data_IF_141723944943
#
_entry.id   IF_141723944943
#
_cell.length_a   1.000
_cell.length_b   1.000
_cell.length_c   1.000
_cell.angle_alpha   90.00
_cell.angle_beta   90.00
_cell.angle_gamma   90.00
#
_symmetry.space_group_name_H-M   'P 1'
#
loop_
_entity.id
_entity.type
_entity.pdbx_description
1 polymer ?
#
# COMPACT_ATOMS: atom_id res chain seq x y z
N UNK A 1 -19.98 20.55 -8.53
CA UNK A 1 -19.27 20.81 -9.59
C UNK A 1 -17.74 20.83 -8.96
N UNK A 2 -16.70 20.60 -10.23
CA UNK A 2 -15.50 19.73 -10.10
C UNK A 2 -15.05 18.53 -10.00
N UNK A 3 -15.47 17.72 -10.56
CA UNK A 3 -15.20 16.59 -11.15
C UNK A 3 -14.01 16.85 -11.96
N UNK A 4 -12.58 17.33 -12.18
CA UNK A 4 -11.43 17.58 -12.66
C UNK A 4 -11.03 16.31 -13.18
N UNK A 5 -11.74 15.32 -13.72
CA UNK A 5 -10.43 14.38 -14.35
C UNK A 5 -9.59 14.92 -14.85
N UNK A 6 -8.67 14.83 -13.90
CA UNK A 6 -7.16 15.19 -14.69
C UNK A 6 -6.75 13.81 -15.77
N UNK A 7 -6.30 14.49 -16.66
CA UNK A 7 -5.58 13.33 -17.87
C UNK A 7 -4.51 12.72 -17.37
N UNK A 8 -3.89 13.02 -16.54
CA UNK A 8 -3.10 12.60 -15.52
C UNK A 8 -3.21 12.04 -13.80
N UNK A 9 -2.66 11.35 -13.54
CA UNK A 9 -2.47 10.74 -11.99
C UNK A 9 -2.59 12.05 -10.62
N UNK A 10 -3.48 12.35 -9.73
CA UNK A 10 -3.15 13.74 -9.15
C UNK A 10 -3.97 13.21 -8.12
N UNK A 11 -3.43 13.34 -6.70
CA UNK A 11 -3.95 13.87 -5.52
C UNK A 11 -4.19 14.88 -4.80
N UNK A 12 -5.17 15.22 -5.03
CA UNK A 12 -5.53 16.54 -3.89
C UNK A 12 -5.24 16.54 -2.73
N UNK A 13 -5.34 17.61 -2.03
CA UNK A 13 -5.59 17.47 -0.72
C UNK A 13 -6.71 17.18 -0.03
N UNK A 14 -8.16 17.10 -0.48
CA UNK A 14 -9.29 17.08 -0.63
C UNK A 14 -9.57 15.88 -0.55
N UNK A 15 -8.92 14.92 -1.30
CA UNK A 15 -9.07 13.51 -1.73
C UNK A 15 -8.70 12.85 -0.33
N UNK A 16 -7.39 13.29 -0.05
CA UNK A 16 -6.71 12.74 1.24
C UNK A 16 -7.42 13.03 2.28
N UNK A 17 -7.45 14.09 2.58
CA UNK A 17 -9.02 14.47 3.54
C UNK A 17 -10.32 13.51 3.59
N UNK A 18 -10.40 13.31 2.62
CA UNK A 18 -11.91 12.31 2.54
C UNK A 18 -11.76 10.39 3.12
N UNK A 19 -10.39 10.36 2.70
CA UNK A 19 -9.98 8.86 2.78
C UNK A 19 -9.13 8.67 3.86
N UNK A 20 -8.44 9.85 4.31
CA UNK A 20 -7.83 9.88 5.87
C UNK A 20 -8.86 9.24 7.14
N UNK A 21 -9.83 9.73 7.21
CA UNK A 21 -10.56 9.17 8.31
C UNK A 21 -10.85 7.35 8.40
N UNK A 22 -11.24 6.97 6.97
CA UNK A 22 -11.57 6.01 6.67
C UNK A 22 -10.23 4.91 6.62
N UNK A 23 -8.94 5.03 6.81
CA UNK A 23 -7.85 4.97 6.79
C UNK A 23 -7.49 4.80 8.72
N UNK A 24 -7.75 5.93 8.92
CA UNK A 24 -7.35 5.67 10.28
C UNK A 24 -8.70 4.98 11.56
N UNK A 25 -9.79 4.96 10.77
CA UNK A 25 -10.28 4.02 11.68
C UNK A 25 -9.99 2.51 11.35
N UNK A 26 -9.67 2.00 9.63
CA UNK A 26 -8.59 0.69 9.70
C UNK A 26 -7.55 0.12 10.24
N UNK A 27 -6.62 1.55 10.37
CA UNK A 27 -5.58 1.21 10.84
C UNK A 27 -5.86 0.81 12.83
N UNK A 28 -6.66 1.74 13.43
CA UNK A 28 -7.19 1.99 14.70
C UNK A 28 -7.87 -0.12 14.84
N UNK A 29 -8.56 -0.39 14.11
CA UNK A 29 -8.99 -1.85 14.21
C UNK A 29 -8.32 -2.87 14.38
N UNK A 30 -6.84 -2.66 13.64
CA UNK A 30 -6.12 -3.21 13.33
C UNK A 30 -4.98 -3.28 14.87
N UNK A 31 -5.11 -2.67 15.11
CA UNK A 31 -4.10 -2.01 15.97
C UNK A 31 -2.71 -1.25 15.48
N UNK A 32 -2.71 -1.24 14.54
CA UNK A 32 -1.49 -0.54 13.65
C UNK A 32 -1.53 1.17 13.54
N UNK A 33 -0.37 1.73 13.90
CA UNK A 33 0.18 2.94 13.57
C UNK A 33 0.33 3.53 12.81
N UNK A 34 0.06 4.53 11.53
CA UNK A 34 0.48 5.26 10.62
C UNK A 34 0.38 6.09 9.99
N UNK A 35 0.79 6.62 9.17
CA UNK A 35 0.35 7.97 8.18
C UNK A 35 -0.21 8.30 6.31
N UNK A 36 -0.99 8.49 6.20
CA UNK A 36 -1.03 9.23 5.41
C UNK A 36 0.03 10.63 4.58
N UNK A 37 0.86 10.08 3.33
CA UNK A 37 1.42 10.97 2.65
C UNK A 37 1.40 11.00 1.34
N UNK A 38 1.53 12.34 0.18
CA UNK A 38 1.64 12.53 -0.73
C UNK A 38 2.56 12.55 -1.28
N UNK A 39 3.02 11.61 -2.42
CA UNK A 39 4.20 11.49 -3.00
C UNK A 39 4.34 12.42 -4.14
N UNK A 40 5.01 12.96 -4.80
CA UNK A 40 5.35 13.39 -6.41
C UNK A 40 3.55 14.56 -6.33
N UNK A 41 2.74 14.52 -5.67
CA UNK A 41 1.54 15.03 -6.03
C UNK A 41 0.54 13.75 -7.01
N UNK A 42 0.86 12.75 -7.03
CA UNK A 42 0.12 11.93 -7.80
C UNK A 42 0.26 10.53 -6.81
N UNK A 43 0.64 10.28 -5.95
CA UNK A 43 0.74 8.87 -5.61
C UNK A 43 0.63 8.88 -3.94
N UNK A 44 -0.78 8.72 -3.59
CA UNK A 44 -0.98 8.56 -2.09
C UNK A 44 -0.34 7.19 -1.22
N UNK A 45 0.53 7.34 0.15
CA UNK A 45 1.44 6.71 0.56
C UNK A 45 0.81 6.53 2.19
N UNK A 46 0.68 5.32 2.39
CA UNK A 46 -0.11 4.60 3.75
C UNK A 46 1.62 4.08 4.08
N UNK A 47 1.97 4.86 5.43
CA UNK A 47 3.74 4.18 5.80
C UNK A 47 2.88 3.84 7.47
N UNK A 48 3.16 2.66 7.85
CA UNK A 48 3.18 2.19 9.01
C UNK A 48 4.35 1.73 9.40
N UNK A 49 4.24 2.50 10.75
CA UNK A 49 5.68 2.62 11.61
C UNK A 49 5.71 1.46 12.77
N UNK A 50 4.42 1.07 13.30
CA UNK A 50 4.48 -0.17 14.58
C UNK A 50 2.96 -0.59 14.76
N UNK A 51 2.96 -2.11 14.90
CA UNK A 51 1.35 -1.99 15.74
C UNK A 51 1.72 -3.62 15.74
N UNK A 52 0.32 -4.38 16.23
CA UNK A 52 0.59 -5.75 16.72
C UNK A 52 0.45 -6.75 15.69
N UNK A 53 0.43 -6.79 14.64
CA UNK A 53 0.40 -7.44 13.20
C UNK A 53 2.37 -7.46 13.02
N UNK A 54 3.20 -8.80 13.21
CA UNK A 54 4.54 -8.72 12.23
C UNK A 54 3.94 -8.59 11.03
N UNK A 55 4.08 -7.80 10.24
CA UNK A 55 4.31 -7.69 8.69
C UNK A 55 5.51 -9.24 8.15
N UNK A 56 6.88 -8.21 9.15
CA UNK A 56 7.93 -8.86 8.45
C UNK A 56 8.30 -10.04 8.47
N UNK A 57 7.59 -11.13 9.33
CA UNK A 57 8.14 -12.30 9.76
C UNK A 57 6.85 -12.97 9.14
N UNK A 58 5.78 -12.32 8.57
CA UNK A 58 4.49 -13.36 7.63
C UNK A 58 5.16 -13.10 6.56
N UNK A 59 5.74 -11.73 5.92
CA UNK A 59 5.79 -11.92 4.65
C UNK A 59 7.35 -12.45 4.43
N UNK A 60 8.32 -12.64 4.97
CA UNK A 60 9.13 -14.15 5.27
C UNK A 60 8.96 -15.36 5.08
N UNK A 61 7.93 -15.21 6.10
CA UNK A 61 7.45 -16.69 6.23
C UNK A 61 6.60 -16.83 4.69
N UNK A 62 5.77 -16.20 3.79
CA UNK A 62 5.04 -16.69 2.83
C UNK A 62 6.16 -16.91 1.92
N UNK A 63 6.85 -15.92 1.61
CA UNK A 63 7.72 -15.40 0.62
C UNK A 63 8.67 -16.77 0.24
N UNK A 64 8.96 -16.74 1.00
CA UNK A 64 9.90 -18.34 1.70
C UNK A 64 9.55 -19.54 0.65
N UNK A 65 8.47 -19.64 1.15
CA UNK A 65 7.91 -20.87 -0.01
C UNK A 65 7.26 -20.75 -1.31
N UNK A 66 7.16 -19.58 -1.85
CA UNK A 66 6.84 -19.43 -3.19
C UNK A 66 8.12 -19.51 -3.93
N UNK A 67 7.71 -20.27 -5.36
CA UNK A 67 9.06 -20.73 -6.33
C UNK A 67 9.50 -19.10 -6.91
N UNK A 68 10.72 -18.87 -7.16
CA UNK A 68 11.07 -17.72 -7.48
C UNK A 68 11.51 -17.91 -9.05
N UNK A 69 11.38 -16.61 -10.03
CA UNK A 69 12.17 -16.80 -11.34
C UNK A 69 13.36 -17.08 -11.55
N UNK A 70 14.04 -17.85 -12.42
CA UNK A 70 15.55 -18.36 -12.06
C UNK A 70 15.83 -19.17 -10.81
N UNK A 71 15.07 -19.89 -10.06
CA UNK A 71 15.90 -19.89 -9.15
C UNK A 71 16.37 -19.44 -8.00
N UNK A 72 16.22 -18.06 -7.98
CA UNK A 72 16.89 -17.20 -6.85
C UNK A 72 16.48 -17.00 -5.22
N UNK A 73 17.33 -17.21 -4.39
CA UNK A 73 17.66 -17.18 -2.89
C UNK A 73 16.62 -16.42 -2.82
N UNK A 74 15.70 -16.81 -1.89
CA UNK A 74 15.10 -15.92 -1.25
C UNK A 74 15.86 -14.95 0.05
N UNK A 75 15.53 -13.55 -0.55
CA UNK A 75 16.19 -12.78 0.88
C UNK A 75 14.99 -12.26 1.40
N UNK A 76 15.17 -12.55 2.85
CA UNK A 76 13.91 -12.03 3.69
C UNK A 76 14.01 -10.55 3.95
N UNK A 77 12.86 -9.86 3.97
CA UNK A 77 12.68 -8.56 4.71
C UNK A 77 13.16 -8.66 6.22
N UNK A 78 14.03 -6.99 6.69
CA UNK A 78 14.36 -7.13 8.18
C UNK A 78 13.93 -5.89 8.76
N UNK A 79 13.64 -4.89 8.34
CA UNK A 79 13.19 -3.65 8.71
C UNK A 79 12.31 -3.54 8.28
N UNK A 80 12.07 -3.24 7.05
CA UNK A 80 11.14 -2.36 6.23
C UNK A 80 10.83 -3.18 4.93
N UNK A 81 8.90 -2.99 4.38
CA UNK A 81 8.68 -3.53 3.02
C UNK A 81 8.12 -2.44 2.46
N UNK A 82 8.40 -2.38 1.28
CA UNK A 82 7.80 -1.42 0.04
C UNK A 82 6.63 -2.75 -0.43
N UNK A 83 5.33 -2.49 -0.05
CA UNK A 83 4.21 -3.40 0.12
C UNK A 83 3.95 -3.29 -2.05
N UNK A 84 4.39 -4.50 -2.68
CA UNK A 84 3.15 -4.78 -3.75
C UNK A 84 1.97 -5.19 -3.67
N UNK A 85 1.18 -4.06 -3.84
CA UNK A 85 0.01 -3.85 -3.71
C UNK A 85 -0.44 -4.67 -4.60
N UNK A 86 -0.07 -5.18 -5.50
CA UNK A 86 -0.70 -6.09 -6.83
C UNK A 86 -0.56 -7.77 -6.46
N UNK A 87 0.12 -7.34 -5.53
CA UNK A 87 0.66 -9.08 -5.06
C UNK A 87 1.30 -9.20 -3.42
N UNK A 88 -0.45 -8.55 -3.22
CA UNK A 88 -0.52 -8.28 -1.42
C UNK A 88 -0.87 -9.70 -1.22
N UNK A 89 -1.96 -9.89 -1.50
CA UNK A 89 -3.00 -11.19 -0.98
C UNK A 89 -1.77 -12.73 -0.95
N UNK A 90 -1.11 -12.87 -1.97
CA UNK A 90 0.17 -13.75 -2.06
C UNK A 90 1.53 -13.56 -1.48
N UNK A 91 1.95 -12.88 -1.10
CA UNK A 91 3.24 -12.15 -0.25
C UNK A 91 3.02 -12.32 1.30
N UNK A 92 1.42 -11.93 1.60
CA UNK A 92 1.14 -12.18 2.91
C UNK A 92 0.04 -12.90 3.20
N UNK A 93 -0.08 -13.70 4.60
CA UNK A 93 -1.30 -14.64 4.96
C UNK A 93 -1.85 -14.07 5.98
N UNK A 94 -3.33 -14.51 6.32
CA UNK A 94 -4.02 -14.15 7.62
C UNK A 94 -4.42 -13.09 7.70
N UNK A 95 -4.14 -12.25 9.13
CA UNK A 95 -4.83 -10.69 9.04
C UNK A 95 -3.74 -9.93 8.59
N UNK A 96 -2.52 -10.16 8.22
CA UNK A 96 -1.46 -9.31 7.36
C UNK A 96 -2.31 -8.75 5.81
N UNK A 97 -2.67 -10.09 5.29
CA UNK A 97 -3.03 -10.08 3.96
C UNK A 97 -4.83 -9.24 3.87
N UNK A 98 -5.37 -9.44 5.00
CA UNK A 98 -6.54 -8.93 5.02
C UNK A 98 -6.81 -7.50 5.46
N UNK A 99 -5.90 -6.91 6.40
CA UNK A 99 -5.35 -5.88 6.27
C UNK A 99 -4.83 -5.17 5.33
N UNK A 100 -4.26 -5.33 4.09
CA UNK A 100 -3.49 -4.97 3.66
C UNK A 100 -4.71 -4.54 1.99
N UNK A 101 -5.60 -5.71 1.72
CA UNK A 101 -6.63 -5.69 1.16
C UNK A 101 -7.36 -4.69 1.21
N UNK A 102 -7.53 -4.62 2.57
CA UNK A 102 -9.18 -3.63 2.85
C UNK A 102 -8.23 -1.82 2.89
N UNK A 103 -6.67 -1.80 3.44
CA UNK A 103 -6.02 -1.00 2.79
C UNK A 103 -5.85 -0.27 1.63
N UNK A 104 -5.81 -1.22 1.08
CA UNK A 104 -5.71 -1.15 -1.22
C UNK A 104 -7.21 -0.38 -1.29
N UNK A 105 -8.32 -1.61 -0.79
CA UNK A 105 -9.52 -0.63 -0.76
C UNK A 105 -9.69 0.57 -0.08
N UNK A 106 -8.99 1.45 0.81
CA UNK A 106 -9.51 2.56 1.43
C UNK A 106 -8.57 3.79 0.67
N UNK A 107 -7.84 3.12 0.01
CA UNK A 107 -6.39 3.79 -0.45
C UNK A 107 -6.79 4.48 -1.95
N UNK A 108 -7.83 3.22 -2.81
CA UNK A 108 -8.42 3.94 -3.97
C UNK A 108 -9.50 4.67 -3.73
N UNK A 109 -10.30 4.11 -2.52
CA UNK A 109 -11.64 4.84 -2.58
C UNK A 109 -13.06 4.62 -3.47
N UNK A 110 -13.74 5.40 -3.30
CA UNK A 110 -15.36 5.35 -4.20
C UNK A 110 -14.96 5.83 -5.48
N UNK A 111 -14.13 6.61 -6.02
CA UNK A 111 -13.83 7.37 -6.84
C UNK A 111 -12.72 6.91 -7.89
N UNK A 112 -11.86 5.83 -7.15
CA UNK A 112 -10.92 5.31 -8.40
C UNK A 112 -10.89 4.98 -9.51
N UNK A 113 -10.42 5.05 -10.74
CA UNK A 113 -10.13 4.22 -12.06
C UNK A 113 -8.95 4.30 -12.62
N UNK A 114 -8.98 3.68 -13.23
CA UNK A 114 -7.60 2.98 -13.86
C UNK A 114 -7.93 2.43 -15.12
N UNK A 115 -7.48 3.10 -16.30
CA UNK A 115 -7.95 3.33 -17.52
C UNK A 115 -6.34 3.14 -18.48
N UNK A 116 -5.16 2.60 -17.75
CA UNK A 116 -3.97 2.28 -18.14
C UNK A 116 -3.73 1.63 -19.73
N UNK A 117 -3.29 1.87 -20.49
CA UNK A 117 -2.61 0.93 -21.73
C UNK A 117 -1.28 0.91 -22.13
N UNK A 118 -0.35 0.18 -21.35
CA UNK A 118 0.82 -0.43 -21.30
C UNK A 118 1.46 -0.38 -22.47
N UNK A 119 0.47 -1.01 -24.06
CA UNK A 119 0.89 -0.96 -25.13
C UNK A 119 0.73 0.51 -25.80
N UNK A 120 0.13 0.95 -25.46
CA UNK A 120 0.39 2.71 -26.38
C UNK A 120 1.01 3.92 -25.50
N UNK A 121 1.53 2.96 -24.65
CA UNK A 121 1.96 4.21 -23.86
C UNK A 121 0.71 5.56 -23.18
N UNK A 122 -0.01 5.26 -22.74
CA UNK A 122 -1.07 6.13 -21.92
C UNK A 122 -1.72 5.13 -20.64
N UNK A 123 -0.82 6.19 -19.57
CA UNK A 123 -1.56 6.12 -18.11
C UNK A 123 -2.62 7.20 -17.34
N UNK A 124 -3.49 6.81 -17.98
CA UNK A 124 -4.99 7.56 -17.20
C UNK A 124 -5.22 6.74 -16.10
N UNK A 125 -4.83 6.93 -14.83
CA UNK A 125 -5.27 6.65 -13.74
C UNK A 125 -5.21 7.70 -12.33
N UNK A 126 -6.38 7.90 -11.79
CA UNK A 126 -6.95 8.47 -10.88
C UNK A 126 -5.81 9.00 -9.76
N UNK A 127 -5.28 7.88 -9.28
CA UNK A 127 -3.85 8.25 -8.50
C UNK A 127 -3.58 7.03 -8.54
N UNK A 128 -1.76 7.07 -8.42
CA UNK A 128 -1.28 5.82 -7.87
C UNK A 128 -1.12 5.45 -5.77
N UNK A 129 -1.18 3.98 -5.78
CA UNK A 129 -1.04 4.10 -4.16
C UNK A 129 0.44 3.16 -3.67
N UNK A 130 0.20 3.64 -2.76
CA UNK A 130 2.47 3.06 -1.81
C UNK A 130 1.86 2.25 -0.61
N UNK A 131 2.14 1.53 0.08
CA UNK A 131 2.29 1.03 1.47
C UNK A 131 3.59 0.66 1.54
N UNK A 132 4.32 1.23 2.92
CA UNK A 132 5.40 1.46 3.48
C UNK A 132 5.26 0.64 4.36
N UNK A 133 5.61 -0.63 5.07
CA UNK A 133 5.54 -1.52 6.12
C UNK A 133 6.92 -0.85 6.79
N UNK A 134 7.07 0.17 8.14
CA UNK A 134 8.63 0.72 8.21
C UNK A 134 9.06 1.50 7.33
N UNK A 135 10.46 2.23 7.04
CA UNK A 135 11.16 3.39 6.23
C UNK A 135 12.81 2.61 6.50
N UNK A 136 13.51 2.69 5.33
CA UNK A 136 15.01 2.72 5.17
C UNK A 136 15.67 3.28 6.40
N UNK A 137 15.20 4.37 7.00
CA UNK A 137 15.60 5.17 8.34
C UNK A 137 15.03 5.34 9.96
N UNK A 138 14.20 4.18 9.39
CA UNK A 138 12.72 4.26 10.53
C UNK A 138 12.06 2.80 10.40
N UNK A 139 13.16 1.40 10.78
CA UNK A 139 12.07 0.25 10.82
C UNK A 139 11.21 0.24 11.38
N UNK A 140 10.20 -0.88 11.14
CA UNK A 140 8.87 -1.40 11.80
C UNK A 140 8.70 -1.87 13.26
N UNK A 141 8.24 -1.60 13.54
CA UNK A 141 8.14 -2.31 15.51
C UNK A 141 6.86 -2.81 15.67
N UNK A 142 7.02 -4.13 16.01
CA UNK A 142 6.13 -5.17 16.38
C UNK A 142 5.36 -4.55 17.87
N UNK A 143 4.85 -4.34 18.25
CA UNK A 143 4.53 -3.76 19.77
C UNK A 143 3.31 -5.14 20.52
#
# INVERSE_FOLDING_TARGET
MNNKEHEMAYVSQEMKAKLAPTVKSLLKRYGLKGTLSVDNHRTLCLNISQGEIDFIGNFNATCSQHPRYNEQPFRPARDHINVNTYWAHEHFSGPAAEFLDQAIQALKGPDFFDHSDAQTDYFHTSHYIDINIGRWNKPYVVV
#
